data_IF_447005040336
#
_entry.id   IF_447005040336
#
_cell.length_a   1.000
_cell.length_b   1.000
_cell.length_c   1.000
_cell.angle_alpha   90.00
_cell.angle_beta   90.00
_cell.angle_gamma   90.00
#
_symmetry.space_group_name_H-M   'P 1'
#
loop_
_entity.id
_entity.type
_entity.pdbx_description
1 polymer ?
#
# COMPACT_ATOMS: atom_id res chain seq x y z
N UNK A 1 2.71 -21.21 41.55
CA UNK A 1 3.23 -20.42 40.19
C UNK A 1 2.49 -21.03 39.50
N UNK A 2 1.37 -21.09 39.26
CA UNK A 2 0.12 -21.76 37.83
C UNK A 2 -0.88 -21.08 37.38
N UNK A 3 -0.67 -19.55 37.28
CA UNK A 3 -1.51 -19.29 37.19
C UNK A 3 -1.29 -18.53 35.17
N UNK A 4 0.10 -18.89 35.29
CA UNK A 4 1.12 -18.29 33.69
C UNK A 4 0.64 -19.40 32.59
N UNK A 5 0.50 -20.55 32.84
CA UNK A 5 0.17 -21.79 31.47
C UNK A 5 -1.10 -21.35 31.45
N UNK A 6 -2.22 -20.77 32.07
CA UNK A 6 -3.55 -21.31 31.60
C UNK A 6 -3.73 -19.93 30.75
N UNK A 7 -3.36 -18.66 30.75
CA UNK A 7 -3.31 -17.93 29.74
C UNK A 7 -2.34 -18.21 28.37
N UNK A 8 -1.09 -18.77 28.35
CA UNK A 8 -0.63 -19.12 27.10
C UNK A 8 -1.15 -20.12 25.80
N UNK A 9 -1.81 -21.02 27.00
CA UNK A 9 -3.19 -22.00 26.68
C UNK A 9 -4.19 -21.56 26.12
N UNK A 10 -4.36 -20.43 26.48
CA UNK A 10 -5.90 -19.94 25.83
C UNK A 10 -5.64 -19.17 24.55
N UNK A 11 -4.37 -18.30 24.38
CA UNK A 11 -4.12 -18.20 22.74
C UNK A 11 -4.13 -19.02 21.55
N UNK A 12 -2.77 -19.93 22.59
CA UNK A 12 -2.57 -20.86 21.56
C UNK A 12 -4.42 -21.65 20.75
N UNK A 13 -5.06 -21.84 21.52
CA UNK A 13 -6.05 -22.54 21.39
C UNK A 13 -7.37 -21.81 20.65
N UNK A 14 -6.94 -20.38 20.48
CA UNK A 14 -7.90 -19.64 19.78
C UNK A 14 -6.93 -19.29 18.43
N UNK A 15 -5.70 -19.62 18.16
CA UNK A 15 -4.99 -19.06 16.75
C UNK A 15 -5.49 -20.72 16.04
N UNK A 16 -5.64 -21.95 15.96
CA UNK A 16 -6.23 -22.73 14.92
C UNK A 16 -7.67 -22.50 15.06
N UNK A 17 -8.48 -21.12 15.20
CA UNK A 17 -10.26 -21.24 14.96
C UNK A 17 -10.21 -20.19 13.94
N UNK A 18 -8.96 -19.67 13.53
CA UNK A 18 -9.06 -18.62 12.24
C UNK A 18 -8.47 -18.86 11.12
N UNK A 19 -7.61 -20.09 11.28
CA UNK A 19 -6.79 -20.63 10.27
C UNK A 19 -7.83 -22.01 9.39
N UNK A 20 -9.01 -22.76 10.13
CA UNK A 20 -9.30 -23.94 9.70
C UNK A 20 -11.09 -23.12 9.16
N UNK A 21 -11.58 -21.89 8.92
CA UNK A 21 -12.86 -21.15 8.06
C UNK A 21 -12.00 -20.38 7.05
N UNK A 22 -10.92 -19.73 7.15
CA UNK A 22 -10.06 -19.08 6.08
C UNK A 22 -10.48 -19.51 4.72
N UNK A 23 -10.94 -19.68 3.86
CA UNK A 23 -11.11 -19.67 2.34
C UNK A 23 -9.92 -19.02 2.06
N UNK A 24 -9.03 -19.55 0.69
CA UNK A 24 -7.85 -19.14 -0.21
C UNK A 24 -7.90 -17.58 0.04
N UNK A 25 -9.39 -17.22 -0.87
CA UNK A 25 -9.50 -15.67 -1.51
C UNK A 25 -9.86 -14.93 -0.01
N UNK A 26 -10.57 -15.54 1.18
CA UNK A 26 -10.26 -14.33 2.34
C UNK A 26 -8.67 -13.87 2.53
N UNK A 27 -7.89 -14.77 2.73
CA UNK A 27 -6.27 -14.61 2.48
C UNK A 27 -6.03 -13.89 2.14
N UNK A 28 -6.27 -14.24 0.34
CA UNK A 28 -5.04 -12.75 -0.92
C UNK A 28 -5.82 -11.79 0.01
N UNK A 29 -7.58 -11.58 -0.23
CA UNK A 29 -8.00 -10.44 0.29
C UNK A 29 -7.10 -9.33 1.11
N UNK A 30 -7.30 -10.09 2.33
CA UNK A 30 -6.42 -9.24 3.72
C UNK A 30 -5.12 -8.91 3.42
N UNK A 31 -4.47 -9.76 2.16
CA UNK A 31 -2.74 -9.32 2.29
C UNK A 31 -3.41 -8.58 1.28
N UNK A 32 -3.65 -8.24 0.38
CA UNK A 32 -4.02 -7.29 -1.02
C UNK A 32 -4.70 -5.97 -0.21
N UNK A 33 -5.41 -6.11 0.91
CA UNK A 33 -5.71 -4.96 1.89
C UNK A 33 -4.63 -4.30 2.67
N UNK A 34 -3.72 -4.99 3.08
CA UNK A 34 -2.69 -4.94 4.18
C UNK A 34 -1.35 -3.89 3.33
N UNK A 35 -1.00 -4.53 1.50
CA UNK A 35 -0.39 -3.91 0.90
C UNK A 35 -1.22 -2.67 0.40
N UNK A 36 -1.79 -3.03 0.28
CA UNK A 36 -2.80 -1.81 -0.01
C UNK A 36 -2.69 0.00 0.87
N UNK A 37 -2.41 -0.18 2.10
CA UNK A 37 -2.29 0.27 2.98
C UNK A 37 -0.86 0.86 3.32
N UNK A 38 -0.10 -0.42 3.12
CA UNK A 38 1.79 -0.17 3.37
C UNK A 38 1.83 1.02 2.36
N UNK A 39 1.75 0.78 1.03
CA UNK A 39 2.02 1.37 0.10
C UNK A 39 2.23 2.90 0.04
N UNK A 40 1.13 3.61 0.17
CA UNK A 40 0.60 5.05 0.42
C UNK A 40 1.34 5.52 1.65
N UNK A 41 1.51 4.48 2.96
CA UNK A 41 2.30 4.76 3.79
C UNK A 41 4.21 4.70 3.44
N UNK A 42 4.35 4.25 2.68
CA UNK A 42 5.55 4.45 2.51
C UNK A 42 6.11 6.05 1.38
N UNK A 43 4.79 5.69 0.64
CA UNK A 43 4.79 7.10 -0.41
C UNK A 43 4.95 8.49 0.75
N UNK A 44 4.40 8.59 1.78
CA UNK A 44 4.50 9.37 2.78
C UNK A 44 5.40 10.05 3.53
N UNK A 45 6.19 8.54 3.74
CA UNK A 45 7.38 8.69 4.40
C UNK A 45 8.74 8.84 2.83
N UNK A 46 8.71 8.47 2.10
CA UNK A 46 9.44 9.03 1.25
C UNK A 46 9.52 10.30 0.72
N UNK A 47 8.06 10.77 0.59
CA UNK A 47 8.56 12.24 0.77
C UNK A 47 8.64 13.08 1.59
N UNK A 48 8.61 12.76 2.75
CA UNK A 48 8.91 13.37 4.62
C UNK A 48 10.67 13.26 4.08
N UNK A 49 11.57 12.06 3.39
CA UNK A 49 12.79 12.36 3.73
C UNK A 49 13.16 12.74 2.26
N UNK A 50 12.42 13.14 1.68
CA UNK A 50 12.56 13.69 0.22
C UNK A 50 12.68 15.68 0.83
N UNK A 51 11.49 16.03 1.44
CA UNK A 51 11.76 17.23 2.39
C UNK A 51 12.55 17.50 2.84
N UNK A 52 13.54 16.69 3.65
CA UNK A 52 13.85 16.26 4.95
C UNK A 52 15.39 16.72 4.12
N UNK A 53 15.83 15.99 3.31
CA UNK A 53 17.30 16.38 2.35
C UNK A 53 17.12 17.38 1.57
N UNK A 54 15.60 18.21 1.03
CA UNK A 54 15.34 19.83 0.87
C UNK A 54 16.33 20.73 1.46
N UNK A 55 15.58 20.71 3.10
CA UNK A 55 15.73 21.62 3.67
C UNK A 55 17.09 21.39 4.40
N UNK A 56 17.45 20.42 4.47
CA UNK A 56 19.04 20.25 4.73
C UNK A 56 19.93 20.93 3.71
N UNK A 57 20.04 20.62 2.19
CA UNK A 57 20.72 21.39 1.65
C UNK A 57 20.13 23.27 1.49
N UNK A 58 18.80 23.55 1.88
CA UNK A 58 18.95 24.92 1.63
C UNK A 58 19.34 25.67 3.05
N UNK A 59 19.59 25.47 4.08
CA UNK A 59 19.68 25.54 5.43
C UNK A 59 21.27 25.94 5.41
N UNK A 60 22.04 24.65 4.95
CA UNK A 60 23.77 24.45 4.92
C UNK A 60 24.45 24.67 3.73
N UNK A 61 23.84 25.57 3.09
CA UNK A 61 24.25 26.23 1.22
C UNK A 61 25.57 26.53 1.28
N UNK A 62 26.06 26.80 2.30
CA UNK A 62 27.28 27.72 2.68
C UNK A 62 28.85 26.38 3.26
N UNK A 63 28.06 25.44 3.14
CA UNK A 63 29.07 24.34 3.78
C UNK A 63 28.87 22.83 2.52
N UNK A 64 29.84 22.86 1.91
CA UNK A 64 29.89 22.13 0.97
C UNK A 64 29.88 20.46 1.37
N UNK A 65 30.01 20.37 1.90
CA UNK A 65 29.96 18.79 2.90
C UNK A 65 28.48 17.97 3.07
N UNK A 66 27.92 19.52 3.88
CA UNK A 66 26.77 19.30 4.15
C UNK A 66 25.63 19.49 2.91
N UNK A 67 26.19 20.24 1.91
CA UNK A 67 25.59 20.44 0.34
C UNK A 67 25.58 19.24 -0.04
N UNK A 68 26.42 18.63 -0.13
CA UNK A 68 26.31 16.85 -0.67
C UNK A 68 25.50 15.96 -0.59
N UNK A 69 25.73 16.27 0.97
CA UNK A 69 24.67 14.97 1.89
C UNK A 69 23.23 15.40 1.40
N UNK A 70 22.93 16.71 1.36
CA UNK A 70 21.72 17.18 0.97
C UNK A 70 21.07 16.84 -0.15
N UNK A 71 22.22 16.69 -0.67
CA UNK A 71 21.54 16.60 -2.86
C UNK A 71 21.91 14.71 -2.65
N UNK A 72 22.45 14.42 -1.76
CA UNK A 72 22.23 12.70 -2.12
C UNK A 72 20.99 12.51 -1.04
N UNK A 73 20.53 12.70 0.09
CA UNK A 73 19.65 12.82 0.58
C UNK A 73 18.05 12.56 -0.64
N UNK A 74 18.47 13.94 -0.97
CA UNK A 74 17.41 14.59 -2.31
C UNK A 74 17.03 13.17 -3.44
N UNK A 75 18.22 13.14 -3.90
CA UNK A 75 17.90 11.91 -5.02
C UNK A 75 17.68 10.76 -4.37
N UNK A 76 17.93 10.23 -3.20
CA UNK A 76 17.54 8.82 -2.88
C UNK A 76 15.66 8.67 -2.29
N UNK A 77 15.90 10.09 -1.76
CA UNK A 77 13.70 10.23 -1.53
C UNK A 77 13.19 10.24 -3.04
N UNK A 78 13.75 10.94 -4.20
CA UNK A 78 13.28 11.11 -5.72
C UNK A 78 12.67 9.95 -6.28
N UNK A 79 14.22 9.17 -6.09
CA UNK A 79 14.27 7.57 -6.87
C UNK A 79 13.04 6.64 -6.57
N UNK A 80 13.29 6.73 -4.71
CA UNK A 80 11.85 5.83 -4.15
C UNK A 80 10.66 6.83 -4.42
N UNK A 81 9.87 7.93 -4.32
CA UNK A 81 8.93 8.08 -4.83
C UNK A 81 8.62 7.75 -6.25
N UNK A 82 9.41 8.17 -7.61
CA UNK A 82 9.37 7.99 -8.74
C UNK A 82 9.03 6.50 -9.24
N UNK A 83 9.75 5.32 -8.49
CA UNK A 83 10.07 4.21 -8.73
C UNK A 83 8.13 3.57 -8.42
N UNK A 84 7.76 4.37 -7.13
CA UNK A 84 6.76 3.77 -6.21
C UNK A 84 5.34 4.33 -7.14
N UNK A 85 5.78 5.37 -7.80
CA UNK A 85 4.51 6.18 -8.91
C UNK A 85 4.46 5.31 -10.05
N UNK A 86 5.95 5.19 -10.28
CA UNK A 86 5.92 4.77 -11.94
C UNK A 86 5.55 3.44 -11.91
N UNK A 87 5.34 2.46 -11.10
CA UNK A 87 4.63 1.10 -11.00
C UNK A 87 3.38 1.20 -10.72
N UNK A 88 2.62 1.83 -10.29
CA UNK A 88 1.37 2.28 -10.36
C UNK A 88 0.79 2.90 -11.39
N UNK A 89 1.82 3.76 -11.97
CA UNK A 89 1.06 4.71 -12.95
C UNK A 89 1.51 3.78 -14.32
N UNK A 90 2.28 2.83 -14.17
CA UNK A 90 2.19 1.92 -15.73
C UNK A 90 1.40 0.98 -15.71
N UNK A 91 0.40 0.51 -14.14
CA UNK A 91 -0.01 -0.91 -14.53
C UNK A 91 -1.52 -0.49 -14.30
N UNK A 92 -2.21 0.95 -14.18
CA UNK A 92 -2.86 1.61 -13.97
C UNK A 92 -3.07 1.93 -15.84
N UNK A 93 -1.57 2.46 -16.44
CA UNK A 93 -2.31 2.62 -17.96
C UNK A 93 -2.25 1.09 -18.64
N UNK A 94 -1.53 0.08 -18.59
CA UNK A 94 -2.30 -0.85 -19.24
C UNK A 94 -3.39 -1.55 -19.27
N UNK A 95 -3.99 -1.50 -17.80
CA UNK A 95 -5.40 -1.43 -17.08
C UNK A 95 -6.12 -1.31 -18.19
N UNK A 96 -6.07 0.33 -18.13
CA UNK A 96 -6.67 1.53 -19.49
C UNK A 96 -6.84 0.78 -20.56
N UNK A 97 -5.13 0.93 -21.19
CA UNK A 97 -5.35 0.38 -22.50
C UNK A 97 -5.67 -0.75 -22.98
N UNK A 98 -5.52 -1.46 -21.94
CA UNK A 98 -6.08 -3.10 -22.26
C UNK A 98 -7.65 -3.31 -22.07
N UNK A 99 -8.34 -2.34 -21.61
CA UNK A 99 -9.82 -2.19 -21.13
C UNK A 99 -10.18 -3.33 -20.25
N UNK A 100 -9.29 -3.61 -18.98
CA UNK A 100 -9.30 -5.13 -18.17
C UNK A 100 -9.78 -4.05 -16.77
N UNK A 101 -11.06 -3.13 -17.35
CA UNK A 101 -11.88 -2.64 -16.33
C UNK A 101 -12.61 -3.69 -15.86
N UNK A 102 -12.03 -4.74 -15.22
CA UNK A 102 -12.61 -5.85 -13.91
C UNK A 102 -13.53 -5.04 -13.10
N UNK A 103 -14.44 -5.07 -14.19
CA UNK A 103 -16.05 -5.29 -13.75
C UNK A 103 -16.46 -4.70 -12.11
N UNK A 104 -15.89 -3.35 -12.02
CA UNK A 104 -16.91 -3.00 -10.64
C UNK A 104 -17.67 -1.96 -10.58
N UNK A 105 -18.51 -1.94 -11.70
CA UNK A 105 -19.82 -1.35 -12.02
C UNK A 105 -20.70 -2.77 -11.98
N UNK A 106 -21.47 -3.07 -11.16
CA UNK A 106 -23.04 -3.63 -11.63
C UNK A 106 -23.15 -2.76 -12.54
N UNK A 107 -23.03 -3.82 -14.04
CA UNK A 107 -23.93 -3.03 -15.07
C UNK A 107 -25.27 -2.94 -15.11
N UNK A 108 -26.07 -2.11 -15.44
CA UNK A 108 -26.96 -1.29 -14.88
C UNK A 108 -28.06 -2.36 -15.98
N UNK A 109 -27.83 -3.63 -16.28
CA UNK A 109 -28.52 -4.52 -17.46
C UNK A 109 -29.75 -3.76 -17.76
N UNK A 110 -30.29 -3.47 -18.67
CA UNK A 110 -31.27 -2.52 -19.53
C UNK A 110 -32.57 -3.77 -18.63
N UNK A 111 -33.45 -3.20 -17.71
CA UNK A 111 -34.30 -4.11 -16.52
C UNK A 111 -35.41 -3.82 -17.89
N UNK A 112 -35.61 -5.20 -18.53
CA UNK A 112 -37.02 -4.67 -19.45
C UNK A 112 -38.16 -4.86 -18.93
N UNK A 113 -38.97 -3.98 -19.39
CA UNK A 113 -40.59 -3.43 -18.40
C UNK A 113 -41.07 -4.45 -18.55
N UNK A 114 -41.59 -5.21 -17.09
CA UNK A 114 -42.36 -6.10 -16.68
C UNK A 114 -43.49 -5.70 -17.20
N UNK A 115 -44.17 -5.20 -17.91
CA UNK A 115 -45.47 -4.88 -18.32
C UNK A 115 -45.64 -5.72 -19.97
N UNK A 116 -46.12 -7.24 -19.27
CA UNK A 116 -46.43 -7.48 -20.73
C UNK A 116 -47.95 -6.66 -20.57
N UNK A 117 -48.53 -7.07 -22.18
CA UNK A 117 -50.19 -6.84 -22.12
C UNK A 117 -51.39 -7.64 -21.83
#
# INVERSE_FOLDING_TARGET
MSRFSLTVAATTLFSPQLAFAADINTVIDDLTDIVGLIIPLLLSAAVAVFFWGLVKFIAHADDEKMLEDGKQMMIWGMIAIFIMVALWSIVGFIQRELDLDLATTPENLPVLPLNLP
#
